data_IF_656310557962
#
_entry.id   IF_656310557962
#
_cell.length_a   1.000
_cell.length_b   1.000
_cell.length_c   1.000
_cell.angle_alpha   90.00
_cell.angle_beta   90.00
_cell.angle_gamma   90.00
#
_symmetry.space_group_name_H-M   'P 1'
#
loop_
_entity.id
_entity.type
_entity.pdbx_description
1 polymer ?
#
# COMPACT_ATOMS: atom_id res chain seq x y z
N UNK A 1 -43.53 -58.34 45.10
CA UNK A 1 -42.97 -58.30 43.78
C UNK A 1 -41.82 -58.08 44.94
N UNK A 2 -41.09 -59.06 45.24
CA UNK A 2 -39.85 -59.81 45.53
C UNK A 2 -38.37 -59.16 45.05
N UNK A 3 -37.86 -59.44 46.07
CA UNK A 3 -36.36 -59.06 46.20
C UNK A 3 -35.89 -60.67 47.06
N UNK A 4 -34.62 -60.76 46.49
CA UNK A 4 -33.76 -61.37 47.79
C UNK A 4 -33.92 -63.49 47.38
N UNK A 5 -33.27 -63.61 47.13
CA UNK A 5 -32.10 -64.22 47.69
C UNK A 5 -30.77 -65.07 46.70
N UNK A 6 -29.66 -65.12 47.71
CA UNK A 6 -28.10 -65.73 47.59
C UNK A 6 -28.32 -67.08 46.89
N UNK A 7 -27.05 -67.64 46.31
CA UNK A 7 -26.70 -68.66 46.59
C UNK A 7 -25.37 -68.94 45.31
N UNK A 8 -24.17 -69.46 46.27
CA UNK A 8 -22.84 -69.09 45.98
C UNK A 8 -22.50 -70.03 45.96
N UNK A 9 -21.79 -70.94 44.75
CA UNK A 9 -20.65 -71.70 44.83
C UNK A 9 -19.51 -71.70 43.68
N UNK A 10 -18.07 -71.51 44.06
CA UNK A 10 -17.32 -71.77 43.47
C UNK A 10 -16.79 -72.85 42.53
N UNK A 11 -16.16 -72.52 41.48
CA UNK A 11 -15.16 -73.49 40.60
C UNK A 11 -13.83 -72.39 39.50
N UNK A 12 -12.89 -72.89 40.33
CA UNK A 12 -11.05 -72.21 40.08
C UNK A 12 -10.95 -72.76 38.53
N UNK A 13 -10.58 -71.68 38.27
CA UNK A 13 -10.24 -72.01 36.65
C UNK A 13 -9.11 -71.07 36.33
N UNK A 14 -7.24 -70.93 36.13
CA UNK A 14 -6.52 -69.98 35.61
C UNK A 14 -6.90 -69.48 34.34
N UNK A 15 -7.02 -68.07 34.31
CA UNK A 15 -6.68 -67.45 32.64
C UNK A 15 -5.40 -66.42 32.91
N UNK A 16 -4.40 -66.61 32.16
CA UNK A 16 -3.08 -65.51 31.93
C UNK A 16 -3.88 -64.97 31.10
N UNK A 17 -3.62 -63.22 32.16
CA UNK A 17 -3.13 -62.44 31.26
C UNK A 17 -2.22 -62.21 31.00
N UNK A 18 -2.77 -62.34 28.94
CA UNK A 18 -1.75 -62.13 27.94
C UNK A 18 -2.04 -60.28 27.88
N UNK A 19 -0.93 -59.63 28.60
CA UNK A 19 -0.78 -58.52 28.10
C UNK A 19 -0.75 -57.65 26.76
N UNK A 20 -1.68 -57.09 26.37
CA UNK A 20 -1.81 -56.68 24.75
C UNK A 20 -0.60 -55.39 24.75
N UNK A 21 0.69 -56.13 24.47
CA UNK A 21 1.60 -54.88 24.35
C UNK A 21 1.55 -54.49 23.02
N UNK A 22 0.61 -53.58 22.61
CA UNK A 22 0.90 -52.67 20.90
C UNK A 22 1.81 -51.25 21.71
N UNK A 23 2.96 -50.76 20.80
CA UNK A 23 4.09 -49.65 21.37
C UNK A 23 3.39 -48.35 21.02
N UNK A 24 3.57 -48.07 22.26
CA UNK A 24 2.47 -46.43 22.89
C UNK A 24 3.92 -45.09 22.25
N UNK A 25 3.37 -45.53 20.69
CA UNK A 25 4.30 -44.40 19.61
C UNK A 25 3.56 -43.14 19.54
N UNK A 26 2.29 -42.95 19.10
CA UNK A 26 1.81 -41.90 19.20
C UNK A 26 1.84 -40.76 20.41
N UNK A 27 1.85 -41.43 21.63
CA UNK A 27 1.77 -39.99 22.98
C UNK A 27 3.33 -39.97 23.20
N UNK A 28 4.33 -40.72 22.50
CA UNK A 28 5.84 -39.95 22.69
C UNK A 28 6.20 -39.02 21.64
N UNK A 29 5.66 -38.77 20.27
CA UNK A 29 5.22 -37.99 19.38
C UNK A 29 4.52 -36.27 19.60
N UNK A 30 4.05 -36.82 20.58
CA UNK A 30 2.88 -35.46 20.83
C UNK A 30 3.65 -34.61 22.37
N UNK A 31 4.08 -35.66 23.43
CA UNK A 31 4.53 -35.12 24.06
C UNK A 31 5.90 -34.65 23.46
N UNK A 32 6.76 -34.85 22.48
CA UNK A 32 8.48 -34.78 22.28
C UNK A 32 7.51 -33.34 21.29
N UNK A 33 6.67 -32.80 20.80
CA UNK A 33 6.02 -31.76 19.87
C UNK A 33 5.84 -30.83 21.06
N UNK A 34 5.33 -30.71 22.34
CA UNK A 34 4.84 -30.37 23.12
C UNK A 34 6.17 -29.51 23.74
N UNK A 35 6.62 -30.27 24.07
CA UNK A 35 8.37 -30.44 24.81
C UNK A 35 8.77 -28.98 23.64
N UNK A 36 9.00 -28.95 22.56
CA UNK A 36 9.45 -28.49 21.51
C UNK A 36 8.75 -27.21 21.35
N UNK A 37 7.63 -27.01 21.33
CA UNK A 37 6.68 -25.88 21.90
C UNK A 37 7.58 -24.81 22.76
N UNK A 38 7.81 -25.55 24.12
CA UNK A 38 7.58 -25.03 25.45
C UNK A 38 9.02 -24.21 24.91
N UNK A 39 10.16 -25.31 24.21
CA UNK A 39 11.22 -24.71 24.47
C UNK A 39 11.09 -23.64 23.17
N UNK A 40 10.47 -23.48 22.36
CA UNK A 40 10.89 -22.50 21.27
C UNK A 40 10.32 -21.12 22.37
N UNK A 41 9.36 -20.96 22.91
CA UNK A 41 8.41 -19.91 23.56
C UNK A 41 9.54 -19.31 24.67
N UNK A 42 10.08 -20.55 25.58
CA UNK A 42 11.26 -20.08 26.32
C UNK A 42 12.51 -19.05 25.58
N UNK A 43 13.08 -19.75 24.60
CA UNK A 43 13.63 -18.94 23.33
C UNK A 43 13.07 -17.66 23.13
N UNK A 44 11.96 -17.45 22.90
CA UNK A 44 11.92 -16.42 22.73
C UNK A 44 11.46 -15.29 23.73
N UNK A 45 11.52 -16.01 24.89
CA UNK A 45 11.09 -14.64 26.28
C UNK A 45 12.64 -14.26 26.69
N UNK A 46 13.63 -15.58 26.57
CA UNK A 46 15.05 -15.22 26.93
C UNK A 46 15.89 -14.09 26.36
N UNK A 47 15.14 -13.24 25.18
CA UNK A 47 16.04 -12.74 24.28
C UNK A 47 16.14 -11.00 24.91
N UNK A 48 16.17 -11.05 25.97
CA UNK A 48 15.86 -9.50 26.35
C UNK A 48 17.57 -9.41 27.88
N UNK A 49 17.94 -11.04 27.91
CA UNK A 49 19.16 -10.29 29.20
C UNK A 49 20.08 -11.95 29.21
N UNK A 50 20.08 -12.81 28.62
CA UNK A 50 20.63 -14.12 28.61
C UNK A 50 21.28 -15.00 27.49
N UNK A 51 21.98 -14.26 26.74
CA UNK A 51 22.59 -15.07 25.90
C UNK A 51 23.04 -16.27 24.94
N UNK A 52 24.05 -16.50 26.62
CA UNK A 52 23.93 -17.74 26.94
C UNK A 52 22.91 -18.99 27.04
N UNK A 53 21.86 -18.63 27.40
CA UNK A 53 20.93 -19.09 28.08
C UNK A 53 19.75 -19.73 26.74
N UNK A 54 19.69 -18.60 25.62
CA UNK A 54 19.31 -18.76 24.22
C UNK A 54 20.20 -19.75 23.49
N UNK A 55 21.55 -20.09 23.06
CA UNK A 55 22.53 -20.55 23.25
C UNK A 55 21.93 -22.25 23.32
N UNK A 56 21.86 -22.21 24.47
CA UNK A 56 21.68 -23.22 25.23
C UNK A 56 20.25 -24.21 25.08
N UNK A 57 19.29 -23.58 25.01
CA UNK A 57 17.86 -23.94 24.60
C UNK A 57 17.86 -24.09 22.85
N UNK A 58 18.86 -23.47 22.37
CA UNK A 58 18.97 -23.56 20.47
C UNK A 58 19.95 -24.87 20.41
N UNK A 59 20.76 -25.78 21.76
CA UNK A 59 21.37 -26.35 20.99
C UNK A 59 20.62 -27.67 21.70
N UNK A 60 19.52 -27.41 22.37
CA UNK A 60 18.36 -28.55 22.99
C UNK A 60 17.71 -28.67 21.88
N UNK A 61 16.79 -28.13 21.30
CA UNK A 61 16.18 -27.53 20.37
C UNK A 61 16.30 -28.51 18.53
N UNK A 62 18.07 -28.00 18.65
CA UNK A 62 18.55 -28.93 17.97
C UNK A 62 18.80 -30.19 17.78
N UNK A 63 19.59 -30.60 18.87
CA UNK A 63 19.40 -31.99 19.81
C UNK A 63 18.13 -32.96 19.48
N UNK A 64 17.05 -32.45 19.42
CA UNK A 64 15.54 -32.72 19.83
C UNK A 64 15.51 -33.17 18.09
N UNK A 65 15.37 -32.36 17.46
CA UNK A 65 15.48 -31.86 15.60
C UNK A 65 16.02 -33.20 15.18
N UNK A 66 17.66 -33.72 15.75
CA UNK A 66 18.15 -34.65 15.46
C UNK A 66 17.48 -35.76 15.47
N UNK A 67 16.90 -36.01 16.49
CA UNK A 67 16.11 -37.54 16.85
C UNK A 67 15.42 -37.70 16.15
N UNK A 68 14.05 -36.65 15.74
CA UNK A 68 12.94 -36.48 15.04
C UNK A 68 13.69 -36.67 13.61
N UNK A 69 14.54 -36.15 13.19
CA UNK A 69 15.38 -36.24 11.72
C UNK A 69 15.35 -38.08 11.41
N UNK A 70 15.37 -39.03 12.24
CA UNK A 70 15.27 -40.19 11.89
C UNK A 70 14.39 -40.78 11.44
N UNK A 71 12.98 -40.33 11.34
CA UNK A 71 11.96 -40.60 10.73
C UNK A 71 11.49 -40.03 9.27
N UNK A 72 11.82 -38.89 9.63
CA UNK A 72 11.52 -37.71 8.37
C UNK A 72 12.51 -38.29 6.97
N UNK A 73 12.06 -39.09 6.05
CA UNK A 73 12.54 -39.91 4.46
C UNK A 73 12.41 -38.61 3.09
N UNK A 74 11.23 -37.83 3.32
CA UNK A 74 10.33 -37.54 2.10
C UNK A 74 10.19 -35.49 2.66
N UNK A 75 10.06 -34.98 1.86
CA UNK A 75 9.59 -33.57 1.61
C UNK A 75 8.63 -33.41 0.61
N UNK A 76 7.43 -32.70 0.42
CA UNK A 76 6.67 -32.24 -0.41
C UNK A 76 6.94 -30.90 -0.84
N UNK A 77 7.03 -30.39 -2.24
CA UNK A 77 7.17 -28.84 -2.51
C UNK A 77 6.33 -29.21 -4.08
N UNK A 78 5.21 -28.15 -4.02
CA UNK A 78 4.90 -27.66 -5.08
C UNK A 78 4.28 -29.34 -6.20
N UNK A 79 3.50 -30.09 -5.10
CA UNK A 79 2.95 -30.96 -6.14
C UNK A 79 3.89 -32.38 -6.22
N UNK A 80 5.57 -32.42 -5.78
CA UNK A 80 6.45 -33.45 -6.09
C UNK A 80 6.69 -33.92 -4.55
N UNK A 81 7.25 -34.87 -4.51
CA UNK A 81 7.67 -35.95 -3.13
C UNK A 81 9.10 -35.81 -3.15
N UNK A 82 9.97 -35.29 -2.63
CA UNK A 82 11.52 -35.39 -2.74
C UNK A 82 12.28 -35.85 -2.04
N UNK A 83 12.75 -37.23 -1.85
CA UNK A 83 13.67 -38.18 -0.73
C UNK A 83 14.47 -37.36 -0.36
N UNK A 84 14.81 -37.31 0.98
CA UNK A 84 16.06 -36.53 1.60
C UNK A 84 16.21 -37.11 2.40
N UNK A 85 17.84 -37.91 1.86
CA UNK A 85 18.61 -38.76 2.63
C UNK A 85 19.75 -38.41 2.94
N UNK A 86 19.82 -36.44 3.11
CA UNK A 86 21.22 -36.02 3.29
C UNK A 86 19.94 -35.86 5.21
N UNK A 87 21.06 -35.97 6.48
CA UNK A 87 20.60 -35.59 7.58
C UNK A 87 20.66 -34.38 7.91
N UNK A 88 21.94 -33.62 8.05
CA UNK A 88 21.40 -32.01 7.48
C UNK A 88 20.32 -31.10 7.64
N UNK A 89 20.30 -31.44 5.95
CA UNK A 89 18.50 -31.31 5.45
C UNK A 89 17.47 -31.36 5.84
N UNK A 90 17.80 -32.76 6.04
CA UNK A 90 15.97 -33.42 7.36
C UNK A 90 16.01 -32.35 8.85
N UNK A 91 17.18 -32.37 9.22
CA UNK A 91 17.36 -31.23 10.41
C UNK A 91 16.68 -30.24 10.30
N UNK A 92 17.23 -29.88 8.91
CA UNK A 92 17.12 -28.40 8.64
C UNK A 92 15.28 -28.29 8.34
N UNK A 93 15.09 -29.26 7.76
CA UNK A 93 13.09 -29.07 7.33
C UNK A 93 12.51 -29.09 8.43
N UNK A 94 12.84 -30.00 9.41
CA UNK A 94 11.68 -30.32 10.28
C UNK A 94 11.84 -29.37 11.09
N UNK A 95 12.61 -27.88 11.33
CA UNK A 95 13.04 -27.03 12.28
C UNK A 95 12.06 -25.61 11.58
N UNK A 96 11.82 -25.83 9.41
CA UNK A 96 11.74 -24.31 9.61
C UNK A 96 10.54 -24.10 9.80
N UNK A 97 8.77 -24.95 10.01
CA UNK A 97 7.78 -24.29 10.39
C UNK A 97 8.25 -23.99 11.73
N UNK A 98 8.63 -24.19 12.63
CA UNK A 98 9.35 -23.45 13.83
C UNK A 98 9.12 -22.85 13.53
N UNK A 99 10.68 -22.14 12.96
CA UNK A 99 11.56 -21.23 12.70
C UNK A 99 10.80 -20.07 12.16
N UNK A 100 9.70 -20.71 11.35
CA UNK A 100 8.92 -19.33 10.73
C UNK A 100 7.88 -18.96 11.36
N UNK A 101 7.43 -19.55 12.56
CA UNK A 101 6.18 -19.34 14.04
C UNK A 101 7.33 -18.26 14.66
N UNK A 102 8.40 -19.22 15.21
CA UNK A 102 8.93 -18.26 16.06
C UNK A 102 9.66 -16.74 15.80
N UNK A 103 9.35 -16.47 14.41
CA UNK A 103 9.40 -15.52 13.29
C UNK A 103 8.32 -14.32 13.44
N UNK A 104 7.27 -15.03 13.52
CA UNK A 104 6.16 -14.28 13.16
C UNK A 104 5.59 -14.33 14.80
N UNK A 105 6.17 -14.87 16.00
CA UNK A 105 5.74 -14.58 16.87
C UNK A 105 6.66 -13.91 17.70
N UNK A 106 7.97 -13.01 17.12
CA UNK A 106 9.12 -12.26 18.08
C UNK A 106 8.41 -11.05 17.64
N UNK A 107 8.32 -10.38 19.30
CA UNK A 107 8.08 -9.24 19.23
C UNK A 107 8.84 -8.06 19.34
N UNK A 108 10.45 -8.03 19.60
CA UNK A 108 11.09 -7.16 19.07
C UNK A 108 11.59 -7.30 17.63
N UNK A 109 11.74 -6.60 16.94
CA UNK A 109 12.44 -5.88 15.65
C UNK A 109 13.57 -6.67 15.56
N UNK A 110 14.43 -6.65 16.60
CA UNK A 110 16.31 -7.16 17.09
C UNK A 110 15.65 -8.64 17.28
N UNK A 111 15.05 -9.49 17.37
CA UNK A 111 14.99 -10.75 17.61
C UNK A 111 14.22 -11.43 16.38
N UNK A 112 13.52 -10.39 16.03
CA UNK A 112 13.27 -10.85 14.62
C UNK A 112 14.51 -11.29 13.41
N UNK A 113 15.39 -10.29 12.99
CA UNK A 113 16.51 -10.09 12.26
C UNK A 113 17.52 -11.08 12.66
N UNK A 114 17.72 -11.65 13.95
CA UNK A 114 18.64 -12.49 14.83
C UNK A 114 17.72 -13.78 14.06
N UNK A 115 16.12 -14.13 14.40
CA UNK A 115 16.07 -15.44 13.17
C UNK A 115 15.78 -15.43 12.41
N UNK A 116 16.12 -14.13 11.65
CA UNK A 116 15.92 -14.44 9.93
C UNK A 116 17.66 -15.07 9.51
N UNK A 117 18.14 -14.57 10.29
CA UNK A 117 20.17 -14.33 10.02
C UNK A 117 20.01 -15.94 10.52
N UNK A 118 19.50 -16.59 11.85
CA UNK A 118 19.81 -17.97 11.90
C UNK A 118 19.35 -19.09 10.77
N UNK A 119 18.29 -18.76 10.23
CA UNK A 119 17.57 -19.45 8.68
C UNK A 119 18.09 -19.30 8.04
N UNK A 120 18.50 -17.88 7.41
CA UNK A 120 19.70 -17.85 6.19
C UNK A 120 20.98 -18.75 6.55
N UNK A 121 21.69 -18.76 7.33
CA UNK A 121 22.59 -19.91 7.65
C UNK A 121 22.37 -20.53 7.42
N UNK A 122 21.57 -21.93 8.04
CA UNK A 122 21.11 -22.96 8.41
C UNK A 122 20.33 -23.42 7.08
N UNK A 123 20.31 -22.41 6.34
CA UNK A 123 19.38 -22.78 4.50
C UNK A 123 21.05 -22.99 3.89
N UNK A 124 21.78 -21.95 4.02
CA UNK A 124 23.16 -22.28 3.29
C UNK A 124 23.88 -23.10 3.74
N UNK A 125 23.90 -23.67 4.91
CA UNK A 125 24.34 -25.17 5.27
C UNK A 125 24.19 -26.17 4.77
N UNK A 126 22.59 -25.96 4.32
CA UNK A 126 21.68 -27.36 3.98
C UNK A 126 21.85 -27.70 2.60
N UNK A 127 22.07 -25.94 1.26
CA UNK A 127 22.24 -26.26 0.11
C UNK A 127 23.59 -26.60 -0.10
N UNK A 128 24.66 -26.48 0.88
CA UNK A 128 25.99 -26.73 0.84
C UNK A 128 25.99 -28.27 0.49
N UNK A 129 25.87 -28.72 1.76
CA UNK A 129 25.21 -30.17 2.11
C UNK A 129 24.61 -31.11 0.41
N UNK A 130 23.81 -30.48 0.20
CA UNK A 130 23.02 -30.71 -1.34
C UNK A 130 24.22 -30.86 -2.12
N UNK A 131 24.83 -29.30 -2.48
CA UNK A 131 25.86 -29.22 -3.26
C UNK A 131 26.96 -30.28 -3.41
N UNK A 132 27.52 -30.63 -2.22
CA UNK A 132 28.46 -31.49 -2.21
C UNK A 132 27.79 -33.05 -2.94
N UNK A 133 26.95 -33.58 -2.32
CA UNK A 133 26.15 -34.36 -2.83
C UNK A 133 26.03 -34.50 -4.26
N UNK A 134 25.49 -33.41 -5.11
CA UNK A 134 25.09 -33.40 -6.30
C UNK A 134 26.96 -33.40 -6.94
N UNK A 135 28.06 -32.70 -6.43
CA UNK A 135 29.16 -33.00 -6.67
C UNK A 135 29.62 -34.19 -6.98
N UNK A 136 29.59 -35.09 -6.26
CA UNK A 136 29.83 -36.23 -5.81
C UNK A 136 29.00 -37.39 -6.79
N UNK A 137 27.54 -37.21 -7.29
CA UNK A 137 26.92 -37.81 -7.87
C UNK A 137 27.28 -37.38 -9.36
N UNK A 138 27.82 -36.51 -9.96
CA UNK A 138 28.05 -36.07 -11.21
C UNK A 138 29.65 -36.61 -11.26
N UNK A 139 30.74 -36.68 -10.53
CA UNK A 139 31.78 -37.25 -10.52
C UNK A 139 31.45 -39.18 -11.06
N UNK A 140 30.47 -39.44 -10.39
CA UNK A 140 29.72 -40.90 -10.44
C UNK A 140 29.17 -41.23 -11.72
N UNK A 141 28.31 -40.09 -12.11
CA UNK A 141 27.69 -40.53 -13.70
C UNK A 141 28.68 -40.07 -14.81
N UNK A 142 30.32 -39.17 -14.68
CA UNK A 142 31.07 -39.24 -15.39
C UNK A 142 31.64 -40.44 -16.25
N UNK A 143 31.58 -41.40 -14.97
CA UNK A 143 32.30 -42.80 -15.51
C UNK A 143 30.94 -43.73 -15.81
N UNK A 144 29.49 -43.63 -15.73
CA UNK A 144 28.63 -43.87 -16.48
C UNK A 144 27.95 -43.42 -17.51
N UNK A 145 28.72 -44.35 -19.01
CA UNK A 145 28.05 -43.31 -19.94
C UNK A 145 26.48 -44.32 -20.19
N UNK A 146 26.08 -43.20 -19.37
CA UNK A 146 23.98 -43.44 -20.19
C UNK A 146 23.80 -41.65 -20.34
N UNK A 147 22.57 -41.87 -21.28
CA UNK A 147 22.75 -40.28 -21.78
C UNK A 147 20.97 -40.44 -21.57
N UNK A 148 20.19 -39.48 -20.55
CA UNK A 148 18.95 -39.47 -20.38
C UNK A 148 19.30 -38.09 -19.81
N UNK A 149 19.49 -37.09 -20.72
CA UNK A 149 20.17 -35.34 -20.02
C UNK A 149 18.38 -34.64 -20.06
N UNK A 150 17.23 -35.17 -19.78
CA UNK A 150 16.16 -34.19 -19.86
C UNK A 150 15.17 -33.75 -19.11
N UNK A 151 15.59 -34.64 -17.81
CA UNK A 151 14.62 -34.92 -16.78
C UNK A 151 15.49 -34.25 -15.65
N UNK A 152 14.91 -32.86 -14.27
CA UNK A 152 15.52 -32.84 -13.43
C UNK A 152 15.56 -33.31 -12.20
N UNK A 153 16.82 -34.06 -12.23
CA UNK A 153 16.95 -34.94 -10.91
C UNK A 153 16.56 -34.53 -9.88
N UNK A 154 15.83 -35.71 -8.49
CA UNK A 154 15.43 -35.84 -7.38
C UNK A 154 16.29 -34.61 -6.72
N UNK A 155 17.72 -34.73 -7.00
CA UNK A 155 18.74 -33.67 -5.65
C UNK A 155 18.73 -32.47 -6.02
N UNK A 156 18.30 -32.26 -7.65
CA UNK A 156 18.71 -30.94 -8.11
C UNK A 156 17.22 -30.50 -7.76
N UNK A 157 16.23 -30.53 -7.84
CA UNK A 157 15.02 -30.72 -7.38
C UNK A 157 15.08 -30.35 -5.27
N UNK A 158 15.63 -30.87 -4.93
CA UNK A 158 15.35 -30.62 -3.65
C UNK A 158 16.87 -29.18 -3.11
N UNK A 159 17.68 -29.04 -4.29
CA UNK A 159 18.84 -27.89 -4.00
C UNK A 159 17.93 -27.00 -4.85
N UNK A 160 16.90 -27.18 -5.75
CA UNK A 160 15.68 -25.87 -5.89
C UNK A 160 15.07 -25.57 -4.96
N UNK A 161 15.24 -26.28 -4.19
CA UNK A 161 13.61 -26.14 -2.95
C UNK A 161 14.40 -25.32 -1.87
N UNK A 162 15.50 -26.00 -1.46
CA UNK A 162 15.98 -25.22 -0.28
C UNK A 162 16.99 -23.64 -1.04
N UNK A 163 17.24 -23.38 -2.41
CA UNK A 163 17.50 -22.35 -2.93
C UNK A 163 15.82 -21.28 -2.62
N UNK A 164 14.71 -21.91 -3.14
CA UNK A 164 13.81 -21.32 -3.12
C UNK A 164 13.61 -20.89 -1.64
N UNK A 165 13.75 -21.64 -0.41
CA UNK A 165 13.25 -21.36 1.14
C UNK A 165 14.16 -20.14 1.36
N UNK A 166 15.52 -20.26 0.83
CA UNK A 166 16.56 -19.87 1.21
C UNK A 166 16.48 -17.79 0.20
N UNK A 167 16.01 -17.89 -0.56
CA UNK A 167 15.81 -16.81 -1.72
C UNK A 167 14.43 -16.09 -0.82
N UNK A 168 13.44 -16.82 -0.76
CA UNK A 168 11.83 -16.53 0.07
C UNK A 168 12.57 -15.77 1.12
N UNK A 169 13.41 -16.28 1.93
CA UNK A 169 13.76 -15.60 3.64
C UNK A 169 14.33 -14.41 3.26
N UNK A 170 15.42 -14.37 2.30
CA UNK A 170 15.37 -12.91 2.01
C UNK A 170 14.50 -11.49 1.65
N UNK A 171 13.34 -12.28 1.10
CA UNK A 171 12.64 -11.32 0.81
C UNK A 171 11.62 -10.96 2.07
N UNK A 172 11.22 -11.92 2.63
CA UNK A 172 10.54 -12.07 3.93
C UNK A 172 11.54 -10.96 5.25
N UNK A 173 12.81 -11.06 4.92
CA UNK A 173 13.57 -10.27 5.92
C UNK A 173 13.96 -8.99 5.57
N UNK A 174 13.44 -8.34 4.57
CA UNK A 174 13.64 -7.08 3.96
C UNK A 174 12.48 -6.65 3.65
N UNK A 175 11.80 -7.32 3.73
CA UNK A 175 10.05 -6.86 3.77
C UNK A 175 9.94 -6.12 5.04
N UNK A 176 10.47 -7.19 6.36
CA UNK A 176 10.41 -6.93 7.58
C UNK A 176 11.07 -5.57 7.87
N UNK A 177 12.62 -5.30 7.11
CA UNK A 177 13.12 -4.51 7.23
C UNK A 177 12.78 -3.15 6.60
N UNK A 178 12.19 -3.57 5.63
CA UNK A 178 11.88 -2.34 5.26
C UNK A 178 10.11 -1.53 5.84
N UNK A 179 9.53 -2.38 6.71
CA UNK A 179 8.59 -1.93 7.06
C UNK A 179 8.63 -1.30 8.56
N UNK A 180 9.76 -1.42 9.32
CA UNK A 180 10.16 -1.02 10.62
C UNK A 180 11.11 0.47 9.72
N UNK A 181 12.02 0.67 8.84
CA UNK A 181 12.20 1.86 7.97
C UNK A 181 11.29 2.70 7.27
N UNK A 182 10.18 2.24 6.75
CA UNK A 182 9.06 3.14 6.90
C UNK A 182 8.27 3.64 7.83
N UNK A 183 8.17 2.89 8.79
CA UNK A 183 7.50 3.63 10.43
C UNK A 183 8.66 4.55 10.51
N UNK A 184 9.98 4.34 10.75
CA UNK A 184 10.95 5.57 11.35
C UNK A 184 11.03 6.83 10.29
N UNK A 185 10.47 6.41 9.16
CA UNK A 185 10.47 7.72 7.80
C UNK A 185 9.07 8.75 8.34
N UNK A 186 8.27 8.01 9.04
CA UNK A 186 7.42 8.58 8.97
C UNK A 186 7.12 9.55 10.45
N UNK A 187 8.06 9.22 11.36
CA UNK A 187 7.96 9.96 12.74
C UNK A 187 8.74 11.15 12.25
N UNK A 188 8.68 12.11 13.04
CA UNK A 188 8.95 13.50 12.97
C UNK A 188 10.73 13.40 13.58
N UNK A 189 12.00 13.88 13.17
CA UNK A 189 13.13 13.59 13.58
C UNK A 189 13.03 14.44 14.63
N UNK A 190 13.47 13.32 15.98
CA UNK A 190 14.50 14.45 16.81
C UNK A 190 16.10 14.77 16.14
N UNK A 191 15.68 16.02 16.20
CA UNK A 191 17.19 17.23 16.21
C UNK A 191 17.81 16.65 14.69
N UNK A 192 18.22 17.94 13.89
CA UNK A 192 18.81 18.07 12.55
C UNK A 192 20.14 17.28 12.56
N UNK A 193 21.15 17.34 13.97
CA UNK A 193 22.43 17.20 14.09
C UNK A 193 22.45 15.07 13.98
N UNK A 194 21.19 14.55 13.48
CA UNK A 194 21.55 12.97 13.50
C UNK A 194 20.97 12.38 12.11
N UNK A 195 21.87 11.90 11.35
CA UNK A 195 21.49 11.27 9.97
C UNK A 195 20.28 10.18 10.43
N UNK A 196 19.34 10.51 10.01
CA UNK A 196 17.50 9.61 10.25
C UNK A 196 17.84 9.04 9.06
N UNK A 197 17.06 8.00 8.84
CA UNK A 197 16.36 6.85 7.97
C UNK A 197 16.27 8.00 6.98
N UNK A 198 16.74 7.55 5.86
CA UNK A 198 16.67 8.13 4.55
C UNK A 198 15.72 7.37 3.54
N UNK A 199 14.90 7.87 2.47
CA UNK A 199 14.59 6.90 1.47
C UNK A 199 15.43 6.11 0.37
N UNK A 200 16.54 6.62 0.69
CA UNK A 200 16.99 5.79 -0.68
C UNK A 200 18.18 4.20 0.59
N UNK A 201 17.69 4.10 1.61
CA UNK A 201 17.68 3.03 2.68
C UNK A 201 16.98 2.31 2.24
N UNK A 202 15.64 2.48 1.71
CA UNK A 202 14.63 1.38 1.01
C UNK A 202 14.33 1.24 -0.04
N UNK A 203 15.50 1.63 -1.02
CA UNK A 203 15.27 1.30 -2.08
C UNK A 203 16.68 0.39 -2.42
N UNK A 204 17.52 0.39 -1.35
CA UNK A 204 18.58 -0.67 -1.30
C UNK A 204 18.22 -2.18 -0.97
N UNK A 205 16.81 -1.76 -0.12
CA UNK A 205 16.31 -3.11 0.65
C UNK A 205 15.03 -3.92 -0.60
N UNK A 206 14.85 -2.82 -1.24
CA UNK A 206 13.67 -3.58 -2.44
C UNK A 206 14.57 -4.18 -3.90
N UNK A 207 15.60 -3.35 -3.99
CA UNK A 207 16.79 -3.73 -4.41
C UNK A 207 17.02 -5.43 -4.51
N UNK A 208 17.31 -5.55 -3.17
CA UNK A 208 17.67 -6.56 -2.90
C UNK A 208 16.50 -7.62 -2.84
N UNK A 209 15.30 -7.54 -2.60
CA UNK A 209 14.04 -8.04 -2.66
C UNK A 209 14.02 -8.43 -4.16
N UNK A 210 13.89 -7.61 -5.00
CA UNK A 210 13.69 -8.16 -6.88
C UNK A 210 15.16 -8.74 -7.37
N UNK A 211 16.04 -8.65 -6.92
CA UNK A 211 17.21 -9.78 -7.54
C UNK A 211 17.22 -10.99 -6.67
N UNK A 212 16.18 -11.12 -5.02
CA UNK A 212 15.92 -12.34 -5.06
C UNK A 212 14.92 -13.06 -5.90
N UNK A 213 13.32 -11.54 -5.76
CA UNK A 213 12.54 -12.63 -6.94
C UNK A 213 13.20 -12.77 -8.36
N UNK A 214 14.04 -12.43 -8.93
CA UNK A 214 14.56 -12.53 -10.21
C UNK A 214 15.11 -13.74 -10.19
N UNK A 215 15.83 -14.50 -9.43
CA UNK A 215 16.67 -15.52 -8.95
C UNK A 215 15.44 -16.73 -8.99
N UNK A 216 14.25 -16.43 -8.59
CA UNK A 216 13.65 -18.00 -8.18
C UNK A 216 12.33 -18.48 -9.99
N UNK A 217 12.40 -17.57 -10.71
CA UNK A 217 11.42 -18.46 -11.89
C UNK A 217 13.14 -19.26 -12.56
N UNK A 218 14.12 -18.82 -12.38
CA UNK A 218 15.82 -19.47 -12.98
C UNK A 218 16.06 -20.85 -12.56
N UNK A 219 15.21 -21.07 -11.17
CA UNK A 219 15.37 -22.57 -10.49
C UNK A 219 14.51 -23.93 -11.14
N UNK A 220 15.54 -24.48 -11.35
CA UNK A 220 15.51 -25.77 -12.21
C UNK A 220 14.41 -26.67 -11.47
N UNK A 221 13.23 -26.86 -12.68
CA UNK A 221 12.15 -27.98 -12.55
C UNK A 221 10.85 -26.82 -11.97
N UNK A 222 11.17 -25.41 -12.16
CA UNK A 222 10.13 -24.65 -12.19
C UNK A 222 9.37 -23.71 -13.28
N UNK A 223 10.13 -24.16 -14.61
CA UNK A 223 9.85 -23.61 -15.78
C UNK A 223 8.60 -23.90 -16.33
N UNK A 224 7.84 -25.21 -16.06
CA UNK A 224 6.15 -25.10 -16.34
C UNK A 224 5.12 -25.28 -15.37
N UNK A 225 6.25 -24.81 -13.90
CA UNK A 225 4.83 -24.41 -13.17
C UNK A 225 4.49 -22.82 -13.26
N UNK A 226 3.56 -22.48 -14.30
CA UNK A 226 2.95 -21.20 -14.91
C UNK A 226 2.09 -20.52 -13.49
N UNK A 227 1.91 -21.44 -12.63
CA UNK A 227 1.17 -20.59 -11.43
C UNK A 227 1.97 -20.49 -10.46
N UNK A 228 3.57 -20.99 -10.40
CA UNK A 228 4.82 -19.95 -9.82
C UNK A 228 5.01 -19.11 -10.45
N UNK A 229 5.56 -18.66 -11.69
CA UNK A 229 5.73 -17.90 -12.96
C UNK A 229 4.91 -16.96 -12.29
N UNK A 230 3.81 -16.90 -12.23
CA UNK A 230 2.40 -15.89 -12.21
C UNK A 230 2.94 -15.23 -10.92
N UNK A 231 2.84 -15.90 -9.68
CA UNK A 231 3.06 -15.49 -8.06
C UNK A 231 4.22 -14.85 -8.38
N UNK A 232 5.24 -14.84 -8.61
CA UNK A 232 6.67 -13.92 -8.37
C UNK A 232 6.62 -12.99 -9.38
N UNK A 233 5.61 -13.27 -10.77
CA UNK A 233 5.89 -12.04 -11.31
C UNK A 233 4.93 -10.81 -10.70
N UNK A 234 3.75 -11.33 -10.32
CA UNK A 234 2.91 -10.54 -9.68
C UNK A 234 3.80 -10.04 -8.31
N UNK A 235 4.27 -10.29 -7.38
CA UNK A 235 5.27 -9.58 -6.55
C UNK A 235 6.53 -8.99 -6.84
N UNK A 236 6.74 -9.13 -7.72
CA UNK A 236 7.85 -8.45 -8.71
C UNK A 236 7.52 -7.02 -8.84
N UNK A 237 6.38 -6.98 -9.73
CA UNK A 237 5.66 -5.68 -9.83
C UNK A 237 5.19 -5.21 -8.71
N UNK A 238 4.85 -5.44 -7.67
CA UNK A 238 4.53 -4.79 -6.38
C UNK A 238 5.55 -4.38 -6.10
N UNK A 239 6.87 -5.48 -5.75
CA UNK A 239 8.13 -4.60 -5.05
C UNK A 239 9.03 -3.68 -5.96
N UNK A 240 8.81 -3.37 -7.60
CA UNK A 240 8.79 -2.92 -8.67
C UNK A 240 8.04 -1.64 -8.41
N UNK A 241 6.97 -1.02 -7.88
CA UNK A 241 6.41 -0.07 -7.49
C UNK A 241 6.70 0.75 -6.25
N UNK A 242 6.95 0.15 -5.17
CA UNK A 242 7.67 0.41 -4.17
C UNK A 242 9.07 0.95 -4.48
N UNK A 243 9.34 0.53 -4.95
CA UNK A 243 11.22 0.96 -5.12
C UNK A 243 10.98 2.01 -5.63
N UNK A 244 10.24 2.04 -7.18
CA UNK A 244 9.97 3.51 -8.19
C UNK A 244 9.23 4.69 -6.79
N UNK A 245 8.14 4.13 -5.57
CA UNK A 245 7.78 5.08 -5.43
C UNK A 245 9.03 5.45 -4.13
N UNK A 246 10.12 5.31 -3.39
CA UNK A 246 11.14 5.54 -2.83
C UNK A 246 11.95 6.36 -3.82
N UNK A 247 12.52 6.23 -4.88
CA UNK A 247 13.24 7.10 -5.90
C UNK A 247 12.46 8.32 -6.11
N UNK A 248 11.17 8.22 -6.01
CA UNK A 248 10.38 9.22 -6.33
C UNK A 248 10.36 9.98 -5.39
N UNK A 249 10.37 10.09 -4.09
CA UNK A 249 10.74 10.01 -2.61
C UNK A 249 11.98 10.46 -2.74
N UNK A 250 12.99 10.54 -3.35
CA UNK A 250 14.39 10.73 -3.11
C UNK A 250 14.15 12.00 -3.98
N UNK A 251 14.15 11.82 -5.24
CA UNK A 251 13.73 13.07 -6.02
C UNK A 251 12.87 14.43 -5.35
N UNK A 252 11.85 13.66 -5.08
CA UNK A 252 10.92 15.23 -4.22
C UNK A 252 12.48 16.01 -3.37
N UNK A 253 13.34 15.32 -2.29
CA UNK A 253 14.22 15.88 -1.47
C UNK A 253 15.28 16.69 -2.25
N UNK A 254 15.55 16.69 -3.23
CA UNK A 254 16.20 17.81 -3.98
C UNK A 254 15.68 17.99 -5.08
N UNK A 255 14.59 18.70 -4.98
CA UNK A 255 13.31 19.63 -5.61
C UNK A 255 13.30 19.45 -7.23
N UNK A 256 13.58 17.60 -7.97
CA UNK A 256 13.53 17.54 -8.61
C UNK A 256 11.74 17.06 -9.36
N UNK A 257 11.61 17.58 -9.30
CA UNK A 257 9.86 17.67 -9.15
C UNK A 257 9.22 16.93 -10.69
N UNK A 258 9.68 17.48 -11.95
CA UNK A 258 9.10 16.58 -12.90
C UNK A 258 9.53 15.14 -12.91
N UNK A 259 11.08 14.62 -12.29
CA UNK A 259 11.29 13.57 -12.52
C UNK A 259 10.24 12.72 -11.33
N UNK A 260 10.62 13.17 -9.85
CA UNK A 260 9.41 12.82 -8.99
C UNK A 260 7.99 12.31 -9.54
N UNK A 261 7.39 13.41 -10.08
CA UNK A 261 6.02 12.93 -11.01
C UNK A 261 6.00 11.90 -12.12
N UNK A 262 7.01 12.16 -12.65
CA UNK A 262 6.92 10.82 -13.81
C UNK A 262 6.97 9.21 -12.89
N UNK A 263 7.92 9.52 -11.99
CA UNK A 263 8.46 7.56 -11.41
C UNK A 263 6.85 7.76 -10.55
N UNK A 264 5.97 8.74 -9.86
CA UNK A 264 5.17 8.40 -9.26
C UNK A 264 3.82 7.98 -9.87
N UNK A 265 3.78 8.32 -11.68
CA UNK A 265 2.86 8.31 -12.29
C UNK A 265 2.99 6.53 -12.88
N UNK A 266 4.38 5.90 -12.79
CA UNK A 266 5.00 4.80 -12.99
C UNK A 266 4.66 3.83 -12.06
N UNK A 267 4.91 4.32 -10.61
CA UNK A 267 4.25 3.41 -9.46
C UNK A 267 2.75 3.02 -9.84
N UNK A 268 1.67 4.43 -10.07
CA UNK A 268 0.13 4.12 -10.69
C UNK A 268 -0.08 2.81 -11.63
N UNK A 269 1.13 2.77 -12.69
CA UNK A 269 1.13 1.90 -13.84
C UNK A 269 1.51 0.42 -13.29
N UNK A 270 2.15 0.33 -12.71
CA UNK A 270 2.61 -0.91 -11.81
C UNK A 270 1.58 -1.61 -10.70
N UNK A 271 0.80 -0.45 -10.23
CA UNK A 271 -0.04 -0.56 -8.96
C UNK A 271 -1.83 -1.24 -9.83
N UNK A 272 -2.05 -0.65 -10.77
CA UNK A 272 -3.07 -0.90 -11.40
C UNK A 272 -3.06 -2.57 -12.50
N UNK A 273 -1.80 -2.60 -13.06
CA UNK A 273 -1.29 -4.00 -13.66
C UNK A 273 -1.29 -5.13 -12.46
N UNK A 274 -1.16 -4.85 -11.61
CA UNK A 274 -1.51 -5.86 -9.93
C UNK A 274 -2.71 -5.91 -10.04
N UNK A 275 -3.38 -4.85 -9.47
CA UNK A 275 -5.16 -5.30 -9.78
C UNK A 275 -5.62 -5.68 -10.32
N UNK A 276 -5.21 -5.66 -11.96
CA UNK A 276 -5.86 -6.40 -12.99
C UNK A 276 -5.33 -8.07 -12.78
N UNK A 277 -4.47 -8.14 -12.44
CA UNK A 277 -3.67 -9.40 -12.67
C UNK A 277 -3.83 -10.48 -10.92
N UNK A 278 -4.14 -9.66 -10.21
CA UNK A 278 -5.00 -10.73 -9.14
C UNK A 278 -6.01 -10.95 -9.36
N UNK A 279 -7.48 -10.22 -9.96
CA UNK A 279 -8.12 -10.89 -10.12
C UNK A 279 -8.28 -12.09 -10.90
N UNK A 280 -6.70 -12.19 -11.65
CA UNK A 280 -7.03 -13.57 -12.78
C UNK A 280 -6.48 -14.56 -12.26
N UNK A 281 -5.69 -14.13 -11.02
CA UNK A 281 -5.26 -15.39 -9.98
C UNK A 281 -5.79 -15.96 -8.70
N UNK A 282 -6.79 -16.60 -8.72
CA UNK A 282 -7.36 -17.80 -7.80
C UNK A 282 -6.41 -18.01 -6.45
N UNK A 283 -5.27 -18.04 -6.65
CA UNK A 283 -4.35 -18.34 -6.14
C UNK A 283 -4.03 -17.39 -4.63
N UNK A 284 -4.00 -17.73 -3.63
CA UNK A 284 -3.36 -17.13 -2.27
C UNK A 284 -2.60 -15.72 -2.24
N UNK A 285 -3.29 -14.94 -2.80
CA UNK A 285 -2.70 -13.48 -2.85
C UNK A 285 -2.57 -13.12 -1.25
N UNK A 286 -2.44 -13.70 -0.17
CA UNK A 286 -2.48 -13.36 1.52
C UNK A 286 -1.21 -12.56 1.70
N UNK A 287 -0.71 -13.28 1.28
CA UNK A 287 1.03 -12.17 1.40
C UNK A 287 1.38 -11.50 0.42
N UNK A 288 0.75 -10.70 -0.16
CA UNK A 288 0.56 -9.43 -0.95
C UNK A 288 0.73 -8.62 -0.14
N UNK A 289 2.03 -7.48 -0.26
CA UNK A 289 1.35 -5.86 0.30
C UNK A 289 -0.18 -5.56 -0.26
N UNK A 290 -0.73 -4.65 0.08
CA UNK A 290 -2.08 -4.40 -0.99
C UNK A 290 -1.73 -2.87 -1.20
N UNK A 291 -1.76 -3.23 -2.59
CA UNK A 291 -0.85 -1.98 -3.63
C UNK A 291 -2.29 -0.45 -3.32
N UNK A 292 -3.47 -0.81 -2.82
CA UNK A 292 -4.26 -0.22 -2.69
C UNK A 292 -3.72 1.35 -1.48
N UNK A 293 -3.38 0.80 -0.44
CA UNK A 293 -2.81 2.04 0.50
C UNK A 293 -1.12 2.60 -0.64
N UNK A 294 -0.74 1.84 -1.29
CA UNK A 294 -0.05 2.84 -2.19
C UNK A 294 -0.02 3.21 -3.01
N UNK A 295 -1.13 3.34 -4.11
CA UNK A 295 -2.10 4.29 -4.43
C UNK A 295 -2.73 5.25 -3.88
N UNK A 296 -2.80 5.54 -2.56
CA UNK A 296 -3.89 6.54 -1.99
C UNK A 296 -2.37 7.77 -1.47
N UNK A 297 -1.53 6.56 -1.06
CA UNK A 297 -0.64 7.36 -0.73
C UNK A 297 0.73 8.05 -1.70
N UNK A 298 0.99 7.40 -2.87
CA UNK A 298 0.90 7.99 -4.17
C UNK A 298 0.27 8.55 -4.64
N UNK A 299 -0.83 9.18 -4.76
CA UNK A 299 -2.15 10.32 -4.79
C UNK A 299 -1.93 11.26 -4.27
N UNK A 300 -2.00 11.44 -2.99
CA UNK A 300 -1.62 12.50 -1.64
C UNK A 300 0.17 12.99 -2.11
N UNK A 301 0.97 12.13 -2.65
CA UNK A 301 2.25 12.92 -2.69
C UNK A 301 2.20 13.06 -3.50
N UNK A 302 1.10 13.36 -5.25
CA UNK A 302 1.62 13.87 -6.29
C UNK A 302 0.65 15.31 -6.19
N UNK A 303 0.11 15.38 -5.34
CA UNK A 303 -0.84 17.02 -5.39
C UNK A 303 0.11 17.65 -4.54
N UNK A 304 0.40 16.84 -3.38
CA UNK A 304 1.99 17.47 -2.56
C UNK A 304 3.00 18.00 -3.12
N UNK A 305 3.67 16.92 -4.08
CA UNK A 305 4.31 17.63 -5.51
C UNK A 305 4.10 18.84 -5.97
N UNK A 306 2.93 18.31 -6.74
CA UNK A 306 2.30 19.88 -7.77
C UNK A 306 2.32 21.38 -6.59
N UNK A 307 2.10 21.41 -5.50
CA UNK A 307 1.89 22.39 -4.57
C UNK A 307 3.51 22.73 -3.99
N UNK A 308 4.02 21.76 -4.08
CA UNK A 308 5.19 22.33 -3.53
C UNK A 308 5.97 22.88 -5.00
N UNK A 309 5.80 22.36 -6.08
CA UNK A 309 6.40 22.95 -7.55
C UNK A 309 5.89 24.46 -7.65
N UNK A 310 4.83 24.84 -7.56
CA UNK A 310 4.36 25.54 -7.49
C UNK A 310 4.83 26.83 -7.25
N UNK A 311 4.90 26.97 -5.64
CA UNK A 311 5.51 27.71 -4.71
C UNK A 311 7.08 27.35 -5.01
N UNK A 312 7.67 26.41 -5.63
CA UNK A 312 8.99 26.59 -5.55
C UNK A 312 9.37 27.45 -6.92
N UNK A 313 8.54 27.74 -7.92
CA UNK A 313 8.33 28.69 -8.86
C UNK A 313 8.52 30.18 -8.29
N UNK A 314 7.58 30.40 -7.52
CA UNK A 314 7.51 31.82 -7.16
C UNK A 314 8.52 32.54 -6.27
N UNK A 315 9.66 31.29 -5.75
CA UNK A 315 10.53 31.69 -4.84
C UNK A 315 11.80 32.13 -6.19
N UNK A 316 11.74 31.44 -7.29
CA UNK A 316 12.44 32.02 -8.36
C UNK A 316 12.59 33.09 -9.29
N UNK A 317 10.98 33.32 -9.04
CA UNK A 317 10.42 34.37 -9.96
C UNK A 317 10.46 35.73 -9.48
N UNK A 318 11.03 35.88 -7.86
CA UNK A 318 11.87 36.60 -7.21
C UNK A 318 13.01 37.49 -7.55
N UNK A 319 13.56 36.48 -8.38
CA UNK A 319 14.81 37.42 -9.12
C UNK A 319 14.14 37.94 -9.87
N UNK A 320 14.35 39.48 -10.39
CA UNK A 320 13.96 40.32 -11.21
C UNK A 320 14.54 39.87 -12.52
N UNK A 321 14.20 38.89 -13.24
CA UNK A 321 14.52 38.21 -14.41
C UNK A 321 13.89 39.51 -15.41
N UNK A 322 13.30 40.61 -15.79
CA UNK A 322 12.50 41.41 -16.74
C UNK A 322 11.30 41.79 -15.95
N UNK A 323 11.46 42.52 -15.11
CA UNK A 323 10.61 43.77 -15.05
C UNK A 323 10.68 44.35 -16.12
N UNK A 324 10.29 43.51 -17.38
CA UNK A 324 9.52 45.03 -18.32
C UNK A 324 9.05 46.03 -17.55
N UNK A 325 10.10 47.19 -17.54
CA UNK A 325 9.73 48.77 -17.51
C UNK A 325 8.53 48.77 -18.96
N UNK A 326 8.02 48.81 -19.02
CA UNK A 326 6.88 48.74 -19.78
C UNK A 326 6.62 50.48 -19.32
N UNK A 327 7.20 51.66 -20.37
CA UNK A 327 6.67 52.46 -20.65
C UNK A 327 5.56 52.50 -21.07
N UNK A 328 4.11 52.28 -20.67
CA UNK A 328 3.09 52.82 -20.13
C UNK A 328 2.73 53.68 -19.86
N UNK A 329 2.57 54.53 -20.91
CA UNK A 329 2.93 55.88 -20.27
C UNK A 329 0.73 56.50 -19.71
N UNK A 330 -0.01 55.09 -20.07
CA UNK A 330 -1.38 55.01 -19.69
C UNK A 330 -1.22 55.81 -18.50
N UNK A 331 -2.51 56.36 -18.21
CA UNK A 331 -2.84 56.43 -16.35
C UNK A 331 -3.67 55.44 -15.93
N UNK A 332 -3.29 54.85 -14.69
CA UNK A 332 -3.34 53.57 -13.76
C UNK A 332 -5.11 53.36 -14.32
N UNK A 333 -5.83 54.31 -14.78
CA UNK A 333 -7.37 54.20 -14.71
C UNK A 333 -7.62 53.59 -16.04
N UNK A 334 -7.08 53.73 -16.57
CA UNK A 334 -6.80 53.14 -18.21
C UNK A 334 -6.49 51.47 -18.19
N UNK A 335 -6.01 51.12 -17.45
CA UNK A 335 -5.03 49.74 -17.36
C UNK A 335 -5.65 48.98 -15.77
N UNK A 336 -6.81 49.10 -15.60
CA UNK A 336 -6.99 48.39 -14.76
C UNK A 336 -6.89 46.57 -15.00
N UNK A 337 -7.04 46.28 -15.91
CA UNK A 337 -7.28 45.13 -16.38
C UNK A 337 -5.78 44.82 -16.58
N UNK A 338 -4.64 45.08 -16.29
CA UNK A 338 -3.56 44.45 -16.22
C UNK A 338 -3.14 45.16 -15.04
N UNK A 339 -2.21 43.78 -14.40
CA UNK A 339 -1.31 43.97 -13.24
C UNK A 339 0.02 44.06 -13.41
N UNK A 340 0.46 45.40 -13.16
CA UNK A 340 2.09 45.98 -13.20
C UNK A 340 2.34 46.25 -12.40
N UNK A 341 4.12 46.19 -11.67
CA UNK A 341 4.73 46.19 -10.60
C UNK A 341 5.33 48.01 -11.43
N UNK A 342 4.60 49.03 -10.88
CA UNK A 342 4.87 50.43 -11.56
C UNK A 342 5.40 51.00 -10.50
N UNK A 343 6.96 51.41 -10.02
CA UNK A 343 7.24 52.29 -8.95
C UNK A 343 6.41 53.51 -9.12
N UNK A 344 6.65 53.99 -10.24
CA UNK A 344 6.48 55.72 -10.06
C UNK A 344 4.96 56.17 -9.87
N UNK A 345 4.12 55.01 -9.13
CA UNK A 345 2.84 55.04 -8.48
C UNK A 345 2.97 55.26 -6.91
N UNK A 346 4.22 55.30 -6.83
CA UNK A 346 4.99 55.50 -5.56
C UNK A 346 5.57 56.69 -5.08
N UNK A 347 5.53 57.22 -6.42
CA UNK A 347 6.50 58.61 -6.21
C UNK A 347 5.98 59.66 -6.07
N UNK A 348 6.32 60.84 -6.31
CA UNK A 348 5.87 62.30 -6.21
C UNK A 348 5.00 62.48 -6.62
N UNK A 349 4.56 62.11 -7.97
CA UNK A 349 3.62 62.52 -9.43
C UNK A 349 3.12 61.63 -9.87
N UNK A 350 2.46 60.35 -9.34
CA UNK A 350 1.98 59.42 -9.92
C UNK A 350 0.73 59.49 -10.98
N UNK A 351 0.77 58.84 -12.20
CA UNK A 351 0.19 59.05 -13.25
C UNK A 351 -1.42 58.07 -13.02
N UNK A 352 -1.77 58.47 -12.11
CA UNK A 352 -3.00 57.96 -11.77
C UNK A 352 -4.49 58.14 -12.27
N UNK A 353 -4.67 59.34 -13.29
CA UNK A 353 -5.85 59.57 -14.10
C UNK A 353 -5.68 60.97 -14.65
N UNK A 354 -6.40 61.17 -15.78
CA UNK A 354 -5.85 61.90 -16.71
C UNK A 354 -6.45 63.17 -15.85
N UNK A 355 -5.66 64.24 -15.34
CA UNK A 355 -6.85 65.75 -14.91
C UNK A 355 -6.04 66.70 -14.90
N UNK A 356 -6.98 67.82 -15.83
CA UNK A 356 -8.42 68.10 -15.62
C UNK A 356 -8.88 66.71 -16.31
N UNK A 357 -9.77 66.44 -15.93
CA UNK A 357 -11.09 64.74 -17.07
C UNK A 357 -11.66 66.28 -18.09
N UNK A 358 -11.59 65.50 -19.23
CA UNK A 358 -11.98 65.83 -20.46
C UNK A 358 -13.35 66.08 -20.48
N UNK A 359 -14.17 67.48 -20.85
CA UNK A 359 -15.35 67.50 -21.27
C UNK A 359 -15.88 66.09 -22.01
N UNK A 360 -17.08 65.61 -21.16
CA UNK A 360 -18.39 64.63 -21.81
C UNK A 360 -19.25 65.30 -22.32
N UNK A 361 -20.27 64.93 -23.26
CA UNK A 361 -21.74 65.73 -23.41
C UNK A 361 -22.18 65.08 -22.57
N UNK A 362 -23.08 65.47 -21.38
CA UNK A 362 -24.18 64.95 -20.42
C UNK A 362 -25.65 64.61 -21.83
N UNK A 363 -26.20 64.14 -21.71
CA UNK A 363 -27.67 63.79 -22.14
C UNK A 363 -28.60 64.42 -21.51
N UNK A 364 -29.64 65.27 -22.14
CA UNK A 364 -30.57 65.98 -21.97
C UNK A 364 -31.07 65.31 -20.85
N UNK A 365 -31.98 65.60 -19.90
CA UNK A 365 -33.01 64.52 -19.52
C UNK A 365 -34.09 64.73 -20.38
N UNK A 366 -33.74 63.14 -20.33
CA UNK A 366 -35.18 62.46 -21.55
C UNK A 366 -36.66 63.07 -20.94
N UNK A 367 -37.58 63.54 -21.88
CA UNK A 367 -38.48 63.72 -21.87
C UNK A 367 -39.65 62.43 -21.11
N UNK A 368 -40.07 62.83 -20.30
CA UNK A 368 -41.07 62.15 -19.82
C UNK A 368 -42.73 62.78 -19.69
N UNK A 369 -43.80 62.05 -20.29
CA UNK A 369 -44.74 62.68 -20.50
C UNK A 369 -46.20 61.82 -18.96
N UNK A 370 -46.84 62.50 -18.52
CA UNK A 370 -47.96 62.21 -17.43
C UNK A 370 -48.79 61.48 -18.00
N UNK A 371 -49.19 60.56 -18.75
CA UNK A 371 -50.30 60.36 -19.56
C UNK A 371 -51.28 59.74 -18.42
N UNK A 372 -51.51 59.23 -16.98
CA UNK A 372 -51.98 59.27 -16.45
C UNK A 372 -53.22 60.72 -15.83
N UNK A 373 -52.71 61.64 -16.61
CA UNK A 373 -53.63 62.55 -16.32
C UNK A 373 -54.53 62.44 -17.15
N UNK A 374 -54.15 61.77 -18.56
CA UNK A 374 -55.34 61.67 -19.43
C UNK A 374 -56.67 60.96 -19.19
N UNK A 375 -56.14 60.26 -18.21
CA UNK A 375 -57.20 59.30 -17.93
C UNK A 375 -58.31 59.91 -16.72
N UNK A 376 -58.09 61.07 -15.86
CA UNK A 376 -58.83 61.72 -15.04
C UNK A 376 -60.00 62.23 -15.87
N UNK A 377 -60.93 61.06 -15.76
CA UNK A 377 -61.84 61.69 -16.45
C UNK A 377 -63.26 61.22 -15.73
N UNK A 378 -64.53 62.52 -15.59
CA UNK A 378 -65.40 62.04 -15.01
C UNK A 378 -66.24 60.54 -15.23
N UNK A 379 -66.41 59.39 -14.42
CA UNK A 379 -67.34 58.39 -14.51
C UNK A 379 -68.44 58.79 -15.62
N UNK A 380 -69.19 57.75 -16.12
CA UNK A 380 -70.38 57.56 -16.77
C UNK A 380 -71.38 58.72 -15.71
N UNK A 381 -72.26 59.91 -16.33
CA UNK A 381 -73.07 60.49 -14.92
C UNK A 381 -74.47 60.04 -15.76
N UNK A 382 -74.81 59.04 -16.25
CA UNK A 382 -76.47 58.61 -17.03
C UNK A 382 -77.42 57.97 -15.66
N UNK A 383 -76.78 57.79 -14.55
CA UNK A 383 -77.45 57.46 -13.73
C UNK A 383 -77.85 58.61 -12.69
N UNK A 384 -77.20 60.01 -12.73
CA UNK A 384 -77.02 60.98 -11.84
C UNK A 384 -78.22 62.15 -12.95
N UNK A 385 -78.52 61.70 -14.11
CA UNK A 385 -79.23 62.45 -14.89
C UNK A 385 -80.80 62.25 -14.56
N UNK A 386 -81.72 63.13 -13.93
CA UNK A 386 -82.86 62.56 -13.83
C UNK A 386 -83.75 62.38 -15.34
N UNK A 387 -83.91 61.22 -15.69
CA UNK A 387 -84.86 60.96 -17.15
C UNK A 387 -86.31 61.69 -16.60
N UNK A 388 -86.71 62.93 -16.77
CA UNK A 388 -87.96 63.39 -16.47
C UNK A 388 -88.85 62.52 -18.08
N UNK A 389 -89.72 62.11 -17.39
CA UNK A 389 -90.96 60.83 -17.51
C UNK A 389 -91.50 62.06 -18.17
N UNK A 390 -92.32 61.73 -19.53
CA UNK A 390 -93.51 61.76 -20.39
C UNK A 390 -95.09 62.09 -18.62
N UNK A 391 -95.55 63.21 -18.85
CA UNK A 391 -96.77 63.38 -18.81
C UNK A 391 -96.85 64.92 -18.74
N UNK A 392 -98.19 65.40 -19.98
CA UNK A 392 -98.84 66.07 -20.11
C UNK A 392 -99.45 67.43 -19.36
N UNK A 393 -99.49 68.49 -20.67
CA UNK A 393 -100.14 69.55 -20.78
C UNK A 393 -100.94 70.32 -19.17
N UNK A 394 -100.43 71.70 -19.12
CA UNK A 394 -101.09 72.60 -18.94
C UNK A 394 -99.97 73.73 -18.84
N UNK A 395 -99.68 74.79 -19.41
CA UNK A 395 -100.93 75.92 -19.26
C UNK A 395 -100.08 77.17 -19.14
N UNK A 396 -99.17 78.03 -20.21
CA UNK A 396 -99.52 79.40 -20.75
C UNK A 396 -98.93 80.11 -19.65
N UNK A 397 -97.99 81.34 -19.86
CA UNK A 397 -97.42 82.52 -19.41
C UNK A 397 -95.90 82.40 -19.27
N UNK A 398 -94.79 82.59 -19.79
CA UNK A 398 -94.38 84.43 -20.31
C UNK A 398 -92.94 84.70 -19.12
N UNK A 399 -92.08 85.32 -19.63
CA UNK A 399 -91.04 85.77 -18.94
C UNK A 399 -89.85 85.69 -18.01
N UNK A 400 -88.70 85.42 -17.42
CA UNK A 400 -87.89 86.52 -17.73
C UNK A 400 -86.57 86.01 -17.23
N UNK A 401 -85.16 86.50 -17.67
CA UNK A 401 -83.85 85.93 -17.63
C UNK A 401 -83.23 84.81 -17.74
N UNK A 402 -81.99 84.90 -18.61
CA UNK A 402 -81.01 85.72 -18.82
C UNK A 402 -79.67 86.31 -17.78
N UNK A 403 -78.90 85.93 -18.75
CA UNK A 403 -77.59 85.73 -18.16
C UNK A 403 -76.95 84.38 -17.48
N UNK A 404 -75.66 84.34 -17.95
CA UNK A 404 -74.60 84.82 -18.21
C UNK A 404 -72.87 84.43 -18.43
N UNK A 405 -72.46 84.27 -18.96
CA UNK A 405 -70.57 84.09 -19.43
C UNK A 405 -70.14 82.77 -18.80
#
# INVERSE_FOLDING_TARGET
>A
MAAEKRGEARGAGMEENKENNQPNEGLGLERDQNAMNELIQMRLSAGGGGQMMAEKLEALITQTRAKQAATMSEVEWRGRTIPVKIDKVRIFLLGLADNEAAIAQAASEETKERLYESLLSESRDAIQAVREELKADAKQRDRALDGETCKVSNLQYLHSYLTYIKLWTVVKRNESMARVLQAKLKEPQPDESKRGPRPQDLIRLYDIILQSLAELPQLLGMEDDHSFQKEVALKTLVYKAYRCFFIAQSYVLVKKWSEALVLYQRVLKYAKEVQVQAKSCNSSLKDLPDVQELITEVNAEMYSLQAAAILDTEDSAETPSQSQEVKDNKPLCDRLDAFHLDPSLVGKQPNLVTFPPEFQPIPCKPLFFDLALNHVAFPPLDDKVEQKGKGGLTGYIKGIFGFGS
#
